data_IF_903075205346
#
_entry.id   IF_903075205346
#
_cell.length_a   1.000
_cell.length_b   1.000
_cell.length_c   1.000
_cell.angle_alpha   90.00
_cell.angle_beta   90.00
_cell.angle_gamma   90.00
#
_symmetry.space_group_name_H-M   'P 1'
#
loop_
_entity.id
_entity.type
_entity.pdbx_description
1 polymer ?
#
# COMPACT_ATOMS: atom_id res chain seq x y z
N UNK A 1 -3.24 18.51 -11.20
CA UNK A 1 -2.97 16.66 -11.33
C UNK A 1 -2.15 15.65 -10.68
N UNK A 2 -2.52 15.41 -10.32
CA UNK A 2 -1.75 14.08 -9.50
C UNK A 2 -1.03 12.91 -10.40
N UNK A 3 -0.17 12.74 -10.65
CA UNK A 3 0.79 11.66 -11.41
C UNK A 3 0.84 10.39 -10.65
N UNK A 4 1.87 9.24 -10.87
CA UNK A 4 1.50 8.10 -10.25
C UNK A 4 2.20 8.08 -8.70
N UNK A 5 1.92 7.30 -8.03
CA UNK A 5 1.72 7.01 -6.91
C UNK A 5 2.66 5.45 -6.41
N UNK A 6 4.07 5.70 -6.00
CA UNK A 6 4.40 3.95 -5.31
C UNK A 6 4.47 3.91 -4.07
N UNK A 7 4.43 2.95 -3.26
CA UNK A 7 5.29 2.54 -1.73
C UNK A 7 6.25 1.92 -1.80
N UNK A 8 7.29 1.88 -1.53
CA UNK A 8 8.62 1.25 -1.69
C UNK A 8 8.33 0.77 -0.03
N UNK A 9 8.69 -0.67 0.63
CA UNK A 9 8.47 -1.33 1.47
C UNK A 9 9.44 -2.33 1.43
N UNK A 10 10.56 -2.03 2.98
CA UNK A 10 11.76 -2.76 2.86
C UNK A 10 10.96 -3.90 3.58
N UNK A 11 12.05 -5.20 3.59
CA UNK A 11 11.69 -6.31 4.17
C UNK A 11 12.45 -6.75 5.42
N UNK A 12 13.22 -6.24 5.11
CA UNK A 12 13.62 -6.07 6.55
C UNK A 12 13.48 -5.26 7.83
N UNK A 13 12.92 -4.10 7.62
CA UNK A 13 12.48 -3.27 8.49
C UNK A 13 11.21 -2.64 7.76
N UNK A 14 9.92 -2.81 8.68
CA UNK A 14 8.52 -2.39 8.28
C UNK A 14 8.50 -1.10 8.64
N UNK A 15 9.22 -0.13 7.48
CA UNK A 15 9.27 0.93 6.88
C UNK A 15 8.86 0.97 5.42
N UNK A 16 7.76 2.57 5.35
CA UNK A 16 7.13 2.68 4.05
C UNK A 16 8.17 3.84 3.81
N UNK A 17 7.88 3.96 2.37
CA UNK A 17 8.39 5.58 1.73
C UNK A 17 7.59 5.77 0.22
N UNK A 18 7.11 6.32 0.15
CA UNK A 18 5.55 6.79 -0.89
C UNK A 18 6.66 8.07 -1.64
N UNK A 19 6.36 7.99 -2.86
CA UNK A 19 7.13 8.94 -3.98
C UNK A 19 6.15 8.90 -4.89
N UNK A 20 5.32 10.33 -5.16
CA UNK A 20 4.62 10.74 -5.97
C UNK A 20 5.27 11.44 -6.93
N UNK A 21 5.06 11.69 -8.47
CA UNK A 21 4.96 11.80 -9.24
C UNK A 21 4.14 13.18 -10.09
N UNK A 22 4.77 13.62 -10.60
CA UNK A 22 3.84 14.29 -11.74
C UNK A 22 2.71 14.35 -12.78
N UNK A 23 2.86 14.28 -13.80
CA UNK A 23 2.43 13.83 -15.17
C UNK A 23 2.91 14.26 -16.23
N UNK A 24 4.41 14.14 -16.02
CA UNK A 24 5.33 14.36 -16.46
C UNK A 24 5.97 13.01 -15.86
N UNK A 25 5.82 12.16 -15.13
CA UNK A 25 6.63 11.58 -14.16
C UNK A 25 8.13 11.43 -13.77
N UNK A 26 8.24 12.83 -13.34
CA UNK A 26 9.17 13.44 -12.61
C UNK A 26 8.68 13.24 -11.00
N UNK A 27 9.16 13.46 -9.90
CA UNK A 27 9.37 12.98 -8.42
C UNK A 27 8.72 14.51 -7.72
N UNK A 28 7.83 14.27 -6.87
CA UNK A 28 7.13 15.80 -6.69
C UNK A 28 7.56 15.60 -5.11
N UNK A 29 7.20 14.85 -4.79
CA UNK A 29 7.28 14.65 -2.91
C UNK A 29 7.21 12.85 -2.52
N UNK A 30 8.02 12.96 -1.17
CA UNK A 30 8.43 11.95 -0.89
C UNK A 30 7.79 12.44 0.98
N UNK A 31 6.88 11.00 0.72
CA UNK A 31 6.62 10.75 2.27
C UNK A 31 7.05 9.40 3.02
N UNK A 32 7.28 10.36 4.35
CA UNK A 32 7.55 8.94 5.26
C UNK A 32 6.37 8.71 6.26
N UNK A 33 5.34 7.80 6.46
CA UNK A 33 4.47 7.81 7.01
C UNK A 33 5.03 7.39 8.52
N UNK A 34 6.46 6.88 9.02
CA UNK A 34 6.48 6.46 10.35
C UNK A 34 8.35 7.19 9.64
N UNK A 35 8.48 7.26 11.13
CA UNK A 35 9.68 7.73 11.65
C UNK A 35 10.78 6.77 11.18
N UNK A 36 12.13 7.18 10.17
CA UNK A 36 12.88 6.54 9.45
C UNK A 36 13.98 6.73 10.62
N UNK A 37 15.29 6.16 10.24
CA UNK A 37 16.76 6.03 10.93
C UNK A 37 17.40 6.87 9.96
N UNK A 38 18.79 6.75 10.52
CA UNK A 38 19.54 7.63 9.28
C UNK A 38 20.44 7.10 8.25
N UNK A 39 20.12 5.43 8.40
CA UNK A 39 20.35 5.19 7.22
C UNK A 39 19.32 4.87 5.74
N UNK A 40 18.12 4.94 6.62
CA UNK A 40 16.74 5.36 5.18
C UNK A 40 17.67 6.21 4.66
N UNK A 41 17.63 7.44 5.31
CA UNK A 41 17.70 9.10 4.42
C UNK A 41 19.11 8.90 3.72
N UNK A 42 20.06 8.06 4.25
CA UNK A 42 21.27 7.62 3.42
C UNK A 42 20.70 6.95 2.10
N UNK A 43 20.16 6.22 2.14
CA UNK A 43 19.38 4.89 1.03
C UNK A 43 18.70 5.88 0.18
N UNK A 44 17.75 6.39 0.64
CA UNK A 44 17.17 7.71 -0.38
C UNK A 44 17.96 8.73 -1.04
N UNK A 45 18.80 9.16 -0.12
CA UNK A 45 20.10 9.82 -1.52
C UNK A 45 20.58 9.17 -2.10
N UNK A 46 20.83 8.10 -1.99
CA UNK A 46 21.99 7.37 -3.10
C UNK A 46 20.88 7.15 -3.88
N UNK A 47 19.81 6.57 -4.04
CA UNK A 47 19.07 5.66 -4.79
C UNK A 47 17.62 6.29 -5.32
N UNK A 48 17.73 7.71 -5.08
CA UNK A 48 16.39 8.52 -5.23
C UNK A 48 15.87 8.54 -6.30
N UNK A 49 14.61 7.83 -6.54
CA UNK A 49 13.90 7.49 -7.98
C UNK A 49 13.39 8.70 -8.74
N UNK A 50 14.32 9.78 -9.12
CA UNK A 50 13.86 10.99 -9.26
C UNK A 50 12.95 10.97 -10.74
N UNK A 51 12.81 10.27 -11.33
CA UNK A 51 11.47 9.75 -11.95
C UNK A 51 10.97 8.47 -12.52
N UNK A 52 9.52 7.70 -13.07
CA UNK A 52 9.40 6.93 -13.11
C UNK A 52 9.79 6.12 -13.82
N UNK A 53 10.70 6.34 -14.66
CA UNK A 53 11.79 5.20 -15.94
C UNK A 53 12.46 4.33 -14.61
N UNK A 54 12.79 5.23 -13.65
CA UNK A 54 13.83 4.58 -12.42
C UNK A 54 13.17 4.16 -11.55
N UNK A 55 11.94 4.55 -11.29
CA UNK A 55 11.42 3.35 -10.05
C UNK A 55 10.80 2.45 -10.62
N UNK A 56 10.36 1.91 -12.05
CA UNK A 56 10.00 0.97 -12.25
C UNK A 56 11.34 -0.12 -12.65
N UNK A 57 12.70 0.27 -13.03
CA UNK A 57 13.26 -0.54 -12.87
C UNK A 57 13.88 -1.21 -11.47
N UNK A 58 13.69 -0.60 -10.65
CA UNK A 58 14.10 -0.74 -9.17
C UNK A 58 12.94 -1.71 -8.79
N UNK A 59 11.69 -1.93 -9.45
CA UNK A 59 10.14 -2.55 -8.87
C UNK A 59 10.63 -3.83 -10.16
N UNK A 60 11.41 -3.88 -10.75
CA UNK A 60 12.06 -4.99 -11.45
C UNK A 60 13.10 -5.30 -10.99
N UNK A 61 13.92 -5.06 -10.29
CA UNK A 61 15.10 -5.82 -9.97
C UNK A 61 15.34 -6.24 -8.50
N UNK A 62 15.66 -7.62 -7.94
CA UNK A 62 15.23 -8.50 -7.39
C UNK A 62 16.67 -7.89 -6.20
N UNK A 63 15.60 -7.14 -5.40
CA UNK A 63 16.11 -6.58 -4.35
C UNK A 63 15.76 -6.56 -3.06
N UNK A 64 16.03 -6.91 -1.59
CA UNK A 64 15.45 -6.64 -0.22
C UNK A 64 14.39 -5.98 -0.33
N UNK A 65 13.37 -5.01 -0.92
CA UNK A 65 12.53 -4.59 -1.00
C UNK A 65 11.25 -4.82 -1.87
N UNK A 66 9.89 -4.44 -1.84
CA UNK A 66 8.86 -4.48 -2.78
C UNK A 66 8.48 -2.90 -3.19
N UNK A 67 8.50 -2.69 -4.58
CA UNK A 67 7.92 -1.72 -5.00
C UNK A 67 6.50 -2.16 -5.35
N UNK A 68 5.63 -1.09 -5.17
CA UNK A 68 4.12 -1.83 -5.71
C UNK A 68 3.11 0.01 -6.00
N UNK A 69 2.34 0.12 -6.86
CA UNK A 69 1.88 1.22 -7.44
C UNK A 69 0.62 1.17 -6.11
N UNK A 70 0.50 2.49 -6.05
CA UNK A 70 -0.86 3.09 -5.32
C UNK A 70 -1.65 3.10 -5.44
N UNK A 71 -3.18 2.45 -5.12
CA UNK A 71 -4.57 2.75 -5.67
C UNK A 71 -4.41 4.33 -5.66
N UNK A 72 -5.07 4.69 -6.66
CA UNK A 72 -5.03 6.18 -7.10
C UNK A 72 -6.54 6.64 -6.33
N UNK A 73 -7.43 5.80 -6.26
CA UNK A 73 -8.49 6.23 -4.89
C UNK A 73 -8.15 5.21 -3.64
N UNK A 74 -7.99 5.81 -2.31
CA UNK A 74 -7.66 5.17 -1.45
C UNK A 74 -8.80 5.57 -0.42
N UNK A 75 -9.96 5.74 -0.59
CA UNK A 75 -11.54 5.82 -0.04
C UNK A 75 -11.73 4.50 0.62
N UNK A 76 -12.28 4.81 1.87
CA UNK A 76 -13.27 3.65 2.33
C UNK A 76 -14.39 3.11 0.96
N UNK A 77 -15.42 3.78 0.22
CA UNK A 77 -15.78 3.41 -1.01
C UNK A 77 -14.88 2.56 -1.60
N UNK A 78 -13.65 2.68 -2.13
CA UNK A 78 -12.88 2.05 -3.25
C UNK A 78 -12.46 0.66 -2.25
N UNK A 79 -12.60 0.77 -0.93
CA UNK A 79 -12.27 -0.77 -0.45
C UNK A 79 -13.32 -1.90 -0.32
N UNK A 80 -14.75 -0.78 0.29
CA UNK A 80 -15.86 -1.88 0.83
C UNK A 80 -16.12 -2.41 -0.95
N UNK A 81 -15.60 -1.62 -2.51
CA UNK A 81 -16.46 -1.97 -3.59
C UNK A 81 -15.39 -2.83 -4.10
N UNK A 82 -13.89 -2.85 -3.82
CA UNK A 82 -13.08 -4.13 -4.11
C UNK A 82 -12.97 -5.67 -2.75
N UNK A 83 -13.35 -5.12 -2.15
CA UNK A 83 -13.88 -6.56 -1.06
C UNK A 83 -14.90 -7.34 -1.67
N UNK A 84 -15.86 -6.71 -2.14
CA UNK A 84 -16.53 -7.56 -2.97
C UNK A 84 -17.72 -7.84 -1.71
N UNK A 85 -17.20 -8.68 -0.47
CA UNK A 85 -17.84 -9.26 0.48
C UNK A 85 -18.39 -8.54 1.72
N UNK A 86 -19.96 -7.55 1.02
CA UNK A 86 -20.58 -6.59 1.72
C UNK A 86 -21.80 -7.28 3.26
N UNK A 87 -21.59 -8.28 3.79
CA UNK A 87 -21.73 -8.49 4.89
C UNK A 87 -20.82 -7.85 6.24
N UNK A 88 -21.86 -7.75 7.51
CA UNK A 88 -21.65 -7.43 8.74
C UNK A 88 -21.92 -5.32 8.64
N UNK A 89 -20.58 -5.22 9.54
CA UNK A 89 -21.33 -3.79 10.59
C UNK A 89 -20.21 -2.92 9.06
N UNK A 90 -20.66 -2.12 8.38
CA UNK A 90 -20.34 -1.53 7.55
C UNK A 90 -19.36 0.38 7.90
N UNK A 91 -20.65 0.35 9.02
CA UNK A 91 -20.05 2.14 9.53
C UNK A 91 -18.81 1.19 10.62
N UNK A 92 -18.95 0.52 11.22
CA UNK A 92 -17.26 -0.14 12.06
C UNK A 92 -16.67 -0.26 11.05
N UNK A 93 -17.06 -0.67 10.39
CA UNK A 93 -15.50 -1.15 9.03
C UNK A 93 -14.93 0.37 8.64
N UNK A 94 -15.90 1.25 8.36
CA UNK A 94 -15.36 2.40 8.09
C UNK A 94 -14.45 3.34 9.30
N UNK A 95 -15.65 3.20 10.26
CA UNK A 95 -14.56 4.23 11.43
C UNK A 95 -13.42 3.10 11.57
N UNK A 96 -13.09 2.67 11.35
CA UNK A 96 -12.04 1.63 11.60
C UNK A 96 -11.19 2.41 10.34
N UNK A 97 -11.77 1.58 9.40
CA UNK A 97 -10.41 2.33 7.91
C UNK A 97 -10.07 3.98 8.08
N UNK A 98 -11.09 4.87 8.51
CA UNK A 98 -10.64 6.49 8.96
C UNK A 98 -9.48 6.84 9.85
N UNK A 99 -9.57 5.44 10.94
CA UNK A 99 -8.34 5.69 12.10
C UNK A 99 -7.14 4.68 11.54
N UNK A 100 -7.48 4.40 10.37
CA UNK A 100 -5.86 3.76 9.57
C UNK A 100 -4.68 4.94 9.26
N UNK A 101 -3.61 4.72 9.36
CA UNK A 101 -2.24 5.18 8.74
C UNK A 101 -2.62 5.46 7.46
N UNK A 102 -1.96 6.15 6.70
CA UNK A 102 -1.77 6.22 5.21
C UNK A 102 -1.19 4.70 4.73
N UNK A 103 -0.17 4.15 5.28
CA UNK A 103 0.41 3.00 4.72
C UNK A 103 -0.17 1.62 5.02
N UNK A 104 -1.03 1.56 6.10
CA UNK A 104 -1.89 0.35 6.68
C UNK A 104 -3.15 0.60 5.02
N UNK A 105 -3.60 1.33 5.09
CA UNK A 105 -4.46 1.64 3.97
C UNK A 105 -4.28 1.44 2.55
N UNK A 106 -3.08 1.67 2.38
CA UNK A 106 -2.37 1.37 0.53
C UNK A 106 -2.79 -0.12 1.05
N UNK A 107 -1.59 -0.95 1.88
CA UNK A 107 -1.46 -2.25 2.16
C UNK A 107 -2.85 -2.93 1.99
N UNK A 108 -4.10 -2.41 3.02
CA UNK A 108 -5.20 -3.30 2.94
C UNK A 108 -5.58 -2.96 1.76
N UNK A 109 -5.91 -2.25 0.79
CA UNK A 109 -6.25 -1.94 -0.65
C UNK A 109 -5.57 -2.69 -1.75
N UNK A 110 -4.25 -2.81 -1.52
CA UNK A 110 -3.13 -3.40 -2.52
C UNK A 110 -3.27 -4.84 -1.94
N UNK A 111 -3.80 -5.44 -1.06
CA UNK A 111 -3.83 -7.05 -0.68
C UNK A 111 -5.09 -7.80 -1.04
N UNK A 112 -5.78 -6.67 -1.36
CA UNK A 112 -7.41 -8.11 -1.55
C UNK A 112 -7.21 -8.12 -1.99
N UNK A 113 -6.98 -8.24 -3.97
CA UNK A 113 -6.29 -9.10 -4.58
C UNK A 113 -5.96 -10.48 -4.33
N UNK A 114 -5.20 -10.40 -3.93
CA UNK A 114 -3.74 -11.38 -3.23
C UNK A 114 -4.73 -12.56 -2.30
N UNK A 115 -5.48 -11.42 -1.57
CA UNK A 115 -6.06 -12.12 -0.39
C UNK A 115 -7.60 -13.06 -1.11
N UNK A 116 -8.08 -12.26 -1.84
CA UNK A 116 -9.83 -12.92 -2.42
C UNK A 116 -8.45 -14.40 -3.42
N UNK A 117 -8.00 -14.05 -4.34
CA UNK A 117 -7.32 -15.13 -4.72
C UNK A 117 -7.08 -16.23 -3.86
N UNK A 118 -6.43 -15.75 -2.56
CA UNK A 118 -5.93 -17.33 -1.92
C UNK A 118 -7.50 -17.73 -0.95
N UNK A 119 -8.76 -17.27 -0.67
CA UNK A 119 -9.93 -17.66 -0.25
C UNK A 119 -10.25 -18.53 -1.60
N UNK A 120 -10.21 -17.78 -2.84
CA UNK A 120 -10.77 -19.07 -3.95
C UNK A 120 -9.83 -20.01 -3.92
N UNK A 121 -8.78 -20.47 -3.68
CA UNK A 121 -7.73 -21.33 -4.18
C UNK A 121 -8.03 -22.20 -2.93
N UNK A 122 -8.24 -21.94 -1.46
CA UNK A 122 -8.38 -23.10 -0.50
C UNK A 122 -9.73 -23.21 -0.26
N UNK A 123 -10.61 -22.29 -0.23
CA UNK A 123 -12.29 -22.65 -0.04
C UNK A 123 -12.24 -22.49 1.03
N UNK A 124 -11.27 -21.52 2.30
CA UNK A 124 -11.86 -20.85 2.93
C UNK A 124 -12.63 -19.52 3.29
N UNK A 125 -13.87 -19.62 3.87
CA UNK A 125 -14.63 -18.64 4.34
C UNK A 125 -13.89 -17.21 3.88
N UNK A 126 -14.36 -16.15 3.11
CA UNK A 126 -14.10 -14.60 3.48
C UNK A 126 -14.43 -13.93 4.51
N UNK A 127 -13.83 -13.32 5.12
CA UNK A 127 -13.44 -12.70 6.79
C UNK A 127 -14.79 -11.65 6.51
N UNK A 128 -15.54 -11.12 7.51
CA UNK A 128 -16.09 -9.82 7.80
C UNK A 128 -14.89 -8.68 7.32
N UNK A 129 -15.32 -7.49 6.27
CA UNK A 129 -14.60 -6.69 6.19
C UNK A 129 -13.91 -6.08 7.68
N UNK A 130 -14.84 -6.01 8.57
CA UNK A 130 -14.52 -5.79 9.93
C UNK A 130 -13.06 -6.46 10.32
N UNK A 131 -13.40 -7.97 10.21
CA UNK A 131 -12.55 -8.68 10.79
C UNK A 131 -10.93 -8.55 9.88
N UNK A 132 -11.01 -8.54 8.58
CA UNK A 132 -9.86 -8.46 8.12
C UNK A 132 -9.38 -6.90 7.93
N UNK A 133 -9.89 -6.17 8.73
CA UNK A 133 -9.25 -4.33 9.18
C UNK A 133 -8.70 -4.31 10.37
N UNK A 134 -9.50 -5.56 11.27
CA UNK A 134 -8.90 -5.41 12.65
C UNK A 134 -7.99 -6.38 13.00
N UNK A 135 -7.97 -7.73 12.32
CA UNK A 135 -6.79 -8.16 12.11
C UNK A 135 -5.91 -8.42 11.00
N UNK A 136 -5.70 -7.15 10.59
CA UNK A 136 -4.48 -7.00 10.03
C UNK A 136 -4.31 -7.59 8.92
N UNK A 137 -4.82 -8.27 7.70
CA UNK A 137 -5.04 -9.42 6.90
C UNK A 137 -3.83 -9.12 6.41
N UNK A 138 -3.56 -7.78 5.50
CA UNK A 138 -2.99 -7.59 5.00
C UNK A 138 -1.50 -7.49 5.30
N UNK A 139 -0.96 -7.52 6.52
CA UNK A 139 -0.04 -7.75 6.93
C UNK A 139 1.07 -8.93 6.24
N UNK A 140 -0.04 -9.69 6.17
CA UNK A 140 0.69 -11.26 5.45
C UNK A 140 1.08 -11.50 4.19
#
# INVERSE_FOLDING_TARGET
MIGKQYIFKSSLASVYIIFKYDLNGFLREIIFPEKLSLSHYMWIGKYLPYNESIINKMKSARAAFSIEEIPADLSFNRFWTDYKYKIGKKRMAENIWNGMSLSDKIKALSYIPKYLDHIKRTGHDQAYPTTYLNQRYFDS
#
